data_IF_027740406858
#
_entry.id   IF_027740406858
#
_cell.length_a   1.000
_cell.length_b   1.000
_cell.length_c   1.000
_cell.angle_alpha   90.00
_cell.angle_beta   90.00
_cell.angle_gamma   90.00
#
_symmetry.space_group_name_H-M   'P 1'
#
loop_
_entity.id
_entity.type
_entity.pdbx_description
1 polymer ?
#
# COMPACT_ATOMS: atom_id res chain seq x y z
N UNK A 1 -10.25 18.61 1.88
CA UNK A 1 -10.00 18.01 0.18
C UNK A 1 -9.03 17.85 -0.82
N UNK A 2 -8.70 16.35 -1.33
CA UNK A 2 -7.65 16.74 -2.42
C UNK A 2 -8.00 17.10 -3.78
N UNK A 3 -7.57 18.35 -4.18
CA UNK A 3 -7.77 18.97 -5.74
C UNK A 3 -6.68 18.99 -6.80
N UNK A 4 -6.82 17.78 -7.49
CA UNK A 4 -5.69 17.67 -8.96
C UNK A 4 -5.00 18.66 -9.15
N UNK A 5 -3.82 19.07 -8.92
CA UNK A 5 -2.75 20.16 -9.57
C UNK A 5 -3.39 19.38 -11.08
N UNK A 6 -3.37 20.91 -12.03
CA UNK A 6 -3.54 20.51 -13.39
C UNK A 6 -2.53 20.21 -13.97
N UNK A 7 -2.25 18.88 -14.47
CA UNK A 7 -1.32 17.93 -15.54
C UNK A 7 -0.79 17.10 -14.29
N UNK A 8 -1.53 16.96 -13.27
CA UNK A 8 -0.24 15.70 -12.33
C UNK A 8 -2.13 15.03 -11.51
N UNK A 9 -1.95 14.03 -12.18
CA UNK A 9 -3.24 13.27 -11.60
C UNK A 9 -3.91 12.68 -10.37
N UNK A 10 -2.69 13.32 -9.68
CA UNK A 10 -2.80 13.20 -7.90
C UNK A 10 -1.82 14.18 -7.04
N UNK A 11 -2.37 14.51 -5.97
CA UNK A 11 -1.80 15.61 -5.19
C UNK A 11 -1.08 14.77 -4.16
N UNK A 12 -1.29 13.23 -4.06
CA UNK A 12 -0.99 12.82 -2.61
C UNK A 12 0.40 12.47 -2.46
N UNK A 13 1.07 13.64 -1.80
CA UNK A 13 2.32 13.94 -1.28
C UNK A 13 2.68 12.85 -0.41
N UNK A 14 3.76 12.47 0.11
CA UNK A 14 4.90 11.59 1.03
C UNK A 14 4.01 11.46 2.37
N UNK A 15 3.57 12.51 2.97
CA UNK A 15 2.73 12.84 4.05
C UNK A 15 1.32 11.95 3.93
N UNK A 16 0.21 12.58 3.21
CA UNK A 16 -0.67 11.73 2.65
C UNK A 16 -0.23 10.02 2.66
N UNK A 17 0.42 9.71 1.90
CA UNK A 17 0.54 8.18 1.77
C UNK A 17 1.15 7.93 3.32
N UNK A 18 2.23 8.27 4.25
CA UNK A 18 2.22 8.02 5.46
C UNK A 18 1.27 7.81 6.20
N UNK A 19 0.22 8.46 6.74
CA UNK A 19 -0.96 8.89 6.90
C UNK A 19 -1.74 7.89 6.88
N UNK A 20 -1.90 6.94 5.68
CA UNK A 20 -3.02 6.41 4.76
C UNK A 20 -1.99 4.80 6.13
N UNK A 21 -1.00 5.13 5.71
CA UNK A 21 -0.19 3.25 5.81
C UNK A 21 0.03 3.44 7.69
N UNK A 22 -0.28 4.19 8.25
CA UNK A 22 0.24 4.81 9.58
C UNK A 22 -1.24 4.06 10.78
N UNK A 23 -1.90 4.50 10.14
CA UNK A 23 -3.73 4.01 10.25
C UNK A 23 -4.28 3.48 10.17
N UNK A 24 -4.25 2.17 10.65
CA UNK A 24 -5.31 0.95 10.81
C UNK A 24 -6.92 1.18 10.77
N UNK A 25 -6.85 1.95 11.35
CA UNK A 25 -8.60 3.04 11.39
C UNK A 25 -8.89 3.07 10.21
N UNK A 26 -7.97 4.06 9.39
CA UNK A 26 -8.32 4.87 8.01
C UNK A 26 -8.88 3.63 7.10
N UNK A 27 -7.65 2.69 7.12
CA UNK A 27 -7.34 1.27 6.09
C UNK A 27 -9.03 1.01 6.18
N UNK A 28 -9.69 0.57 7.91
CA UNK A 28 -10.71 -0.18 7.89
C UNK A 28 -11.84 0.58 7.69
N UNK A 29 -11.82 1.55 7.78
CA UNK A 29 -12.99 2.30 7.01
C UNK A 29 -13.50 2.44 5.48
N UNK A 30 -12.40 2.33 4.75
CA UNK A 30 -12.24 2.32 3.24
C UNK A 30 -13.59 0.99 2.94
N UNK A 31 -14.15 1.17 2.50
CA UNK A 31 -14.83 -0.48 1.74
C UNK A 31 -14.22 -0.83 0.36
N UNK A 32 -14.28 -2.35 0.34
CA UNK A 32 -13.25 -2.95 -0.31
C UNK A 32 -11.29 -2.87 0.09
N UNK A 33 -11.11 -2.29 0.72
CA UNK A 33 -9.82 -2.85 1.13
C UNK A 33 -9.41 -3.38 1.78
N UNK A 34 -8.65 -4.64 1.84
CA UNK A 34 -8.24 -5.75 2.13
C UNK A 34 -7.27 -4.83 3.66
N UNK A 35 -7.32 -5.04 4.66
CA UNK A 35 -6.31 -4.64 5.97
C UNK A 35 -5.55 -5.69 5.91
N UNK A 36 -5.21 -6.25 5.48
CA UNK A 36 -4.03 -7.37 5.85
C UNK A 36 -2.96 -7.45 4.51
N UNK A 37 -3.73 -6.88 3.20
CA UNK A 37 -3.02 -6.36 2.45
C UNK A 37 -2.39 -5.07 2.23
N UNK A 38 -3.10 -3.48 3.00
CA UNK A 38 -2.66 -2.91 3.57
C UNK A 38 -1.59 -2.65 4.40
N UNK A 39 -1.57 -3.91 5.84
CA UNK A 39 -0.95 -3.77 6.52
C UNK A 39 1.06 -4.52 6.17
N UNK A 40 0.87 -5.88 5.25
CA UNK A 40 1.25 -5.94 4.51
C UNK A 40 2.62 -5.23 3.33
N UNK A 41 1.80 -4.37 2.70
CA UNK A 41 2.38 -2.86 2.05
C UNK A 41 3.37 -2.26 2.73
N UNK A 42 2.52 -1.58 4.14
CA UNK A 42 3.53 -1.13 5.04
C UNK A 42 4.18 -0.83 4.90
N UNK A 43 4.27 -2.78 5.87
CA UNK A 43 5.83 -3.05 5.92
C UNK A 43 6.84 -3.30 4.98
N UNK A 44 6.25 -3.32 3.30
CA UNK A 44 7.36 -3.50 2.28
C UNK A 44 7.81 -2.16 2.01
N UNK A 45 7.01 -1.07 2.06
CA UNK A 45 7.71 0.27 1.81
C UNK A 45 8.54 0.60 3.62
N UNK A 46 8.09 0.55 4.95
CA UNK A 46 8.93 0.88 5.23
C UNK A 46 10.21 -0.31 5.66
N UNK A 47 10.45 -1.01 5.16
CA UNK A 47 11.44 -1.89 4.64
C UNK A 47 12.34 -0.99 4.02
N UNK A 48 11.96 -0.92 2.54
CA UNK A 48 13.03 -0.06 1.06
C UNK A 48 13.43 0.90 2.24
N UNK A 49 12.15 1.95 2.52
CA UNK A 49 12.62 3.33 3.56
C UNK A 49 13.65 3.05 4.38
N UNK A 50 13.95 2.27 5.06
CA UNK A 50 15.02 2.09 6.05
C UNK A 50 16.63 1.19 5.34
N UNK A 51 16.25 0.72 4.98
CA UNK A 51 17.39 0.02 4.33
C UNK A 51 16.92 -1.18 4.79
N UNK A 52 16.34 -1.99 5.74
CA UNK A 52 16.40 -3.04 6.21
C UNK A 52 15.69 -3.92 5.56
N UNK A 53 16.47 -4.47 4.49
CA UNK A 53 15.69 -5.88 3.77
C UNK A 53 16.53 -7.05 4.36
N UNK A 54 15.33 -8.28 4.56
CA UNK A 54 16.27 -9.33 5.37
C UNK A 54 15.93 -9.93 4.08
N UNK A 55 16.46 -11.97 4.19
CA UNK A 55 16.86 -12.24 3.21
C UNK A 55 15.19 -12.93 2.96
N UNK A 56 14.16 -13.27 3.54
CA UNK A 56 12.87 -13.58 3.46
C UNK A 56 11.58 -12.67 2.75
N UNK A 57 12.89 -11.40 2.08
CA UNK A 57 11.44 -9.89 1.64
C UNK A 57 11.60 -10.52 -0.01
N UNK A 58 11.93 -10.96 -0.23
CA UNK A 58 11.27 -11.74 -1.95
C UNK A 58 9.80 -12.68 -1.74
N UNK A 59 10.12 -13.68 -0.89
CA UNK A 59 9.54 -14.21 -0.12
C UNK A 59 7.71 -13.60 0.13
N UNK A 60 8.38 -12.58 0.73
CA UNK A 60 7.41 -11.62 1.11
C UNK A 60 6.13 -11.18 0.48
N UNK A 61 7.72 -10.49 -0.27
CA UNK A 61 6.74 -9.72 -2.08
C UNK A 61 5.86 -10.92 -2.39
N UNK A 62 6.33 -11.63 -2.73
CA UNK A 62 5.42 -13.21 -3.48
C UNK A 62 4.10 -13.03 -2.71
N UNK A 63 3.97 -13.78 -1.52
CA UNK A 63 3.06 -13.86 -0.88
C UNK A 63 1.89 -12.47 -0.91
N UNK A 64 2.35 -11.94 -1.25
CA UNK A 64 1.52 -9.81 -0.60
C UNK A 64 0.93 -10.26 -2.59
N UNK A 65 1.64 -10.54 -3.26
CA UNK A 65 1.10 -10.54 -4.85
C UNK A 65 0.23 -11.49 -5.04
N UNK A 66 0.86 -12.70 -4.61
CA UNK A 66 -0.70 -13.35 -4.72
C UNK A 66 -1.95 -13.26 -3.58
N UNK A 67 -1.92 -12.61 -2.82
CA UNK A 67 -2.93 -11.89 -2.02
C UNK A 67 -3.63 -10.92 -2.77
N UNK A 68 -2.95 -9.90 -3.34
CA UNK A 68 -3.55 -9.15 -4.20
C UNK A 68 -4.36 -9.40 -5.26
N UNK A 69 -3.75 -10.49 -5.75
CA UNK A 69 -4.29 -11.47 -7.45
C UNK A 69 -5.54 -12.30 -6.57
N UNK A 70 -5.58 -12.46 -5.46
CA UNK A 70 -6.69 -13.29 -5.13
C UNK A 70 -8.05 -12.18 -4.79
N UNK A 71 -7.43 -11.03 -4.16
CA UNK A 71 -8.85 -10.39 -3.55
C UNK A 71 -9.09 -9.36 -4.47
N UNK A 72 -8.10 -8.75 -5.94
CA UNK A 72 -8.50 -7.62 -6.65
C UNK A 72 -8.27 -8.61 -8.43
N UNK A 73 -8.74 -10.26 -7.89
CA UNK A 73 -8.91 -10.32 -9.74
C UNK A 73 -9.01 -9.59 -10.85
N UNK A 74 -9.96 -8.52 -10.61
CA UNK A 74 -10.55 -7.27 -11.72
C UNK A 74 -9.71 -6.09 -12.15
N UNK A 75 -8.77 -5.95 -10.65
CA UNK A 75 -7.78 -4.74 -11.25
C UNK A 75 -6.06 -5.76 -11.24
N UNK A 76 -5.86 -5.01 -12.27
CA UNK A 76 -4.33 -4.57 -12.62
C UNK A 76 -3.29 -4.15 -11.94
N UNK A 77 -2.38 -4.97 -10.92
CA UNK A 77 -1.15 -3.77 -10.12
C UNK A 77 -0.84 -2.88 -11.39
N UNK A 78 -1.03 -1.68 -10.96
CA UNK A 78 -0.65 -0.76 -11.72
C UNK A 78 1.31 -0.55 -11.53
#
# INVERSE_FOLDING_TARGET
MNAPKPGIGTTNDGNTSKAFFWSPAIASSIPGIDKILCRKLSAVLASIAWHEIKAQFKEFCLAIAKLYGALYPWCYMP
#
